data_IF_427764706852
#
_entry.id   IF_427764706852
#
_cell.length_a   1.000
_cell.length_b   1.000
_cell.length_c   1.000
_cell.angle_alpha   90.00
_cell.angle_beta   90.00
_cell.angle_gamma   90.00
#
_symmetry.space_group_name_H-M   'P 1'
#
loop_
_entity.id
_entity.type
_entity.pdbx_description
1 polymer ?
#
# COMPACT_ATOMS: atom_id res chain seq x y z
N UNK A 1 5.18 -19.83 -17.86
CA UNK A 1 5.69 -19.33 -16.74
C UNK A 1 4.96 -18.67 -15.23
N UNK A 2 4.08 -19.31 -14.67
CA UNK A 2 3.43 -18.52 -13.72
C UNK A 2 4.26 -18.77 -12.31
N UNK A 3 4.85 -17.10 -12.06
CA UNK A 3 5.38 -16.59 -10.70
C UNK A 3 4.22 -16.06 -10.06
N UNK A 4 3.59 -16.95 -9.41
CA UNK A 4 2.84 -16.36 -8.32
C UNK A 4 3.87 -15.71 -6.96
N UNK A 5 3.55 -14.70 -6.92
CA UNK A 5 4.46 -14.55 -5.54
C UNK A 5 3.55 -14.17 -4.41
N UNK A 6 4.42 -15.12 -3.55
CA UNK A 6 3.48 -14.56 -1.98
C UNK A 6 4.34 -13.48 -1.65
N UNK A 7 3.41 -12.10 -0.85
CA UNK A 7 3.79 -11.03 -0.32
C UNK A 7 4.06 -11.43 0.85
N UNK A 8 4.03 -12.22 1.44
CA UNK A 8 4.43 -12.50 3.19
C UNK A 8 6.11 -12.98 2.72
N UNK A 9 7.04 -13.48 1.53
CA UNK A 9 7.75 -13.77 1.54
C UNK A 9 8.90 -12.11 1.05
N UNK A 10 8.34 -11.58 -0.11
CA UNK A 10 8.85 -10.33 -0.38
C UNK A 10 9.36 -9.00 0.95
N UNK A 11 8.00 -9.62 2.05
CA UNK A 11 7.69 -8.36 2.95
C UNK A 11 9.51 -8.84 3.79
N UNK A 12 9.27 -10.07 4.16
CA UNK A 12 10.44 -11.50 4.60
C UNK A 12 11.98 -10.34 3.98
N UNK A 13 11.92 -10.64 3.19
CA UNK A 13 13.59 -10.39 2.17
C UNK A 13 13.72 -8.65 2.68
N UNK A 14 12.98 -8.23 2.79
CA UNK A 14 12.72 -6.33 2.30
C UNK A 14 12.98 -6.01 4.28
N UNK A 15 12.74 -6.71 5.32
CA UNK A 15 13.25 -7.11 6.32
C UNK A 15 14.38 -7.22 7.07
N UNK A 16 14.87 -8.31 5.93
CA UNK A 16 16.31 -8.96 6.19
C UNK A 16 17.53 -8.02 5.50
N UNK A 17 17.16 -7.58 4.64
CA UNK A 17 18.36 -6.45 4.74
C UNK A 17 18.09 -5.45 4.87
N UNK A 18 17.23 -5.04 5.56
CA UNK A 18 17.23 -3.65 6.69
C UNK A 18 17.92 -3.80 7.89
N UNK A 19 17.49 -5.16 8.40
CA UNK A 19 18.47 -6.12 9.46
C UNK A 19 19.82 -5.49 9.24
N UNK A 20 20.37 -6.30 8.15
CA UNK A 20 21.93 -6.07 7.66
C UNK A 20 22.25 -5.08 7.51
N UNK A 21 21.48 -3.74 7.23
CA UNK A 21 21.85 -2.17 6.73
C UNK A 21 22.00 -1.73 8.44
N UNK A 22 21.21 -1.92 9.25
CA UNK A 22 21.44 -1.76 10.57
C UNK A 22 22.44 -1.91 11.46
N UNK A 23 22.70 -3.66 11.35
CA UNK A 23 24.18 -4.35 11.55
C UNK A 23 25.47 -3.63 11.28
N UNK A 24 25.20 -3.55 10.00
CA UNK A 24 26.58 -2.37 9.28
C UNK A 24 26.76 -1.24 9.84
N UNK A 25 26.08 -0.38 11.12
CA UNK A 25 27.06 0.34 12.06
C UNK A 25 27.61 1.55 11.66
N UNK A 26 26.42 2.52 11.41
CA UNK A 26 26.51 3.65 11.65
C UNK A 26 26.09 4.47 12.52
N UNK A 27 26.06 4.37 13.84
CA UNK A 27 25.31 4.61 15.27
C UNK A 27 26.40 5.61 16.30
N UNK A 28 27.44 6.58 15.63
CA UNK A 28 27.90 7.29 16.73
C UNK A 28 27.70 8.90 16.88
N UNK A 29 26.41 9.02 16.42
CA UNK A 29 25.44 10.41 17.32
C UNK A 29 23.71 10.45 16.90
N UNK A 30 23.30 10.76 16.85
CA UNK A 30 21.89 11.75 17.35
C UNK A 30 20.97 10.09 17.33
N UNK A 31 20.54 9.77 18.58
CA UNK A 31 19.07 8.97 18.90
C UNK A 31 18.26 8.20 18.11
N UNK A 32 17.55 7.22 18.83
CA UNK A 32 17.32 5.70 18.62
C UNK A 32 16.47 6.30 17.43
N UNK A 33 17.29 5.70 16.37
CA UNK A 33 16.42 5.77 14.89
C UNK A 33 15.13 4.64 14.86
N UNK A 34 13.99 4.69 15.65
CA UNK A 34 13.08 3.32 15.39
C UNK A 34 12.58 3.50 13.80
N UNK A 35 12.65 2.63 13.48
CA UNK A 35 11.85 2.52 11.94
C UNK A 35 10.72 2.29 12.01
N UNK A 36 9.56 3.15 11.93
CA UNK A 36 8.34 3.19 11.77
C UNK A 36 8.08 1.93 10.98
N UNK A 37 7.30 0.90 11.09
CA UNK A 37 6.58 -0.22 9.93
C UNK A 37 6.16 0.60 8.57
N UNK A 38 5.80 0.02 7.57
CA UNK A 38 4.81 0.90 6.80
C UNK A 38 3.29 0.55 6.74
N UNK A 39 2.97 -0.20 7.83
CA UNK A 39 1.80 -0.31 8.15
C UNK A 39 1.21 1.20 8.43
N UNK A 40 2.23 2.18 9.27
CA UNK A 40 1.11 2.76 9.48
C UNK A 40 1.23 4.15 8.56
N UNK A 41 -0.34 4.18 8.38
CA UNK A 41 -0.79 5.18 7.29
C UNK A 41 -0.15 6.34 7.33
N UNK A 42 0.20 7.15 6.08
CA UNK A 42 0.94 8.57 6.28
C UNK A 42 2.25 8.35 6.45
N UNK A 43 2.76 7.62 6.75
CA UNK A 43 4.37 7.41 7.03
C UNK A 43 5.22 7.56 5.64
N UNK A 44 6.77 7.94 5.80
CA UNK A 44 7.22 7.95 4.66
C UNK A 44 7.35 6.56 4.30
N UNK A 45 7.82 5.49 4.94
CA UNK A 45 8.01 4.15 4.59
C UNK A 45 6.17 3.51 3.97
N UNK A 46 5.46 4.13 4.30
CA UNK A 46 4.39 4.06 3.79
C UNK A 46 3.91 4.21 2.61
N UNK A 47 4.26 5.54 2.01
CA UNK A 47 4.17 6.32 0.68
C UNK A 47 5.13 5.51 -0.53
N UNK A 48 6.51 5.02 0.29
CA UNK A 48 7.76 4.43 -0.02
C UNK A 48 6.94 3.08 -0.77
N UNK A 49 6.27 1.98 -0.05
CA UNK A 49 6.07 0.93 -0.28
C UNK A 49 4.75 0.97 -1.21
N UNK A 50 3.77 2.06 -0.94
CA UNK A 50 2.90 2.01 -2.10
C UNK A 50 3.10 2.59 -3.59
N UNK A 51 4.37 3.06 -3.34
CA UNK A 51 5.29 3.95 -4.98
C UNK A 51 5.97 2.43 -5.00
N UNK A 52 6.51 1.90 -4.40
CA UNK A 52 7.34 0.55 -5.09
C UNK A 52 6.04 -0.07 -5.98
N UNK A 53 5.14 -0.63 -4.93
CA UNK A 53 4.23 -1.39 -5.95
C UNK A 53 3.52 -0.74 -7.29
N UNK A 54 3.08 0.08 -7.15
CA UNK A 54 2.29 1.13 -8.28
C UNK A 54 3.56 0.59 -9.45
N UNK A 55 5.09 1.26 -9.37
CA UNK A 55 6.09 0.41 -10.01
C UNK A 55 6.54 -0.59 -10.54
N UNK A 56 6.19 -1.25 -10.10
CA UNK A 56 6.23 -2.81 -9.97
C UNK A 56 4.77 -2.74 -11.23
N UNK A 57 3.44 -2.75 -10.92
CA UNK A 57 2.36 -2.67 -12.15
C UNK A 57 2.93 -1.99 -12.99
N UNK A 58 3.24 -1.05 -12.99
CA UNK A 58 3.78 0.09 -14.57
C UNK A 58 5.07 -0.97 -14.78
N UNK A 59 5.85 -1.83 -14.55
CA UNK A 59 6.87 -2.28 -15.11
C UNK A 59 6.48 -3.53 -15.66
N UNK A 60 5.22 -4.29 -15.12
CA UNK A 60 4.49 -5.30 -16.10
C UNK A 60 3.96 -5.05 -16.86
N UNK A 61 2.94 -3.91 -16.77
CA UNK A 61 1.78 -3.59 -17.66
C UNK A 61 2.51 -2.39 -18.99
N UNK A 62 3.45 -1.88 -18.20
CA UNK A 62 3.86 -0.58 -18.98
C UNK A 62 3.52 0.55 -18.54
N UNK A 63 3.53 1.96 -19.12
CA UNK A 63 3.19 2.88 -18.59
C UNK A 63 1.90 3.45 -18.71
N UNK A 64 0.79 3.60 -17.92
CA UNK A 64 -0.25 4.15 -17.99
C UNK A 64 -0.23 5.23 -19.01
N UNK A 65 -1.34 5.29 -20.25
CA UNK A 65 -1.68 6.72 -21.34
C UNK A 65 -2.56 7.44 -19.93
N UNK A 66 -3.47 6.63 -19.28
CA UNK A 66 -4.66 7.64 -18.30
C UNK A 66 -4.42 7.45 -16.89
N UNK A 67 -4.41 8.83 -16.46
CA UNK A 67 -4.83 8.44 -15.00
C UNK A 67 -6.09 9.07 -14.15
N UNK A 68 -6.71 8.32 -13.79
CA UNK A 68 -8.24 8.79 -13.23
C UNK A 68 -8.04 8.83 -11.92
N UNK A 69 -8.83 9.94 -11.03
CA UNK A 69 -8.79 10.20 -9.65
C UNK A 69 -10.61 10.53 -9.43
N UNK A 70 -10.93 9.46 -8.45
CA UNK A 70 -12.59 9.75 -8.63
C UNK A 70 -12.16 9.78 -7.18
N UNK A 71 -13.13 11.11 -6.66
CA UNK A 71 -13.25 11.59 -5.39
C UNK A 71 -14.62 10.79 -4.61
N UNK A 72 -14.23 9.47 -3.69
CA UNK A 72 -16.02 9.30 -3.54
C UNK A 72 -15.89 9.96 -1.86
N UNK A 73 -17.18 10.20 -1.54
CA UNK A 73 -17.17 9.94 0.31
C UNK A 73 -18.51 8.62 0.06
N UNK A 74 -17.73 7.49 1.39
CA UNK A 74 -18.26 6.92 1.84
C UNK A 74 -20.11 6.72 2.97
N UNK A 75 -20.21 8.13 2.96
CA UNK A 75 -21.46 8.72 3.06
C UNK A 75 -22.31 9.36 2.57
N UNK A 76 -22.42 9.04 1.21
CA UNK A 76 -22.71 9.52 0.00
C UNK A 76 -24.18 8.02 0.12
N UNK A 77 -25.09 8.65 -0.41
CA UNK A 77 -26.61 7.75 0.08
C UNK A 77 -26.56 6.35 -1.43
N UNK A 78 -25.79 7.03 -2.11
CA UNK A 78 -25.91 5.78 -3.49
C UNK A 78 -24.62 4.61 -3.48
N UNK A 79 -24.07 5.32 -2.29
CA UNK A 79 -22.85 4.16 -1.61
C UNK A 79 -23.75 3.47 -0.58
N UNK A 80 -23.89 4.10 0.34
CA UNK A 80 -25.02 3.17 1.02
C UNK A 80 -25.93 2.43 0.67
N UNK A 81 -26.82 2.71 -0.51
CA UNK A 81 -27.38 2.39 -1.36
C UNK A 81 -26.82 0.95 -1.69
N UNK A 82 -26.02 1.37 -2.63
CA UNK A 82 -25.26 -0.22 -2.98
C UNK A 82 -24.43 -1.08 -1.73
N UNK A 83 -24.36 -0.53 -0.75
CA UNK A 83 -24.18 -1.66 0.53
C UNK A 83 -25.43 -2.29 0.58
N UNK A 84 -26.28 -1.61 1.07
CA UNK A 84 -27.96 -2.25 1.61
C UNK A 84 -29.01 -2.56 0.02
N UNK A 85 -29.23 -3.20 -0.84
CA UNK A 85 -29.76 -3.57 -1.92
C UNK A 85 -31.50 -3.62 -1.35
N UNK A 86 -31.57 -4.10 -0.05
CA UNK A 86 -33.02 -3.54 0.57
C UNK A 86 -33.69 -2.82 0.57
N UNK A 87 -33.37 -1.56 0.34
CA UNK A 87 -33.40 -0.25 1.11
C UNK A 87 -34.05 0.43 -0.32
N UNK A 88 -33.90 0.12 -1.72
CA UNK A 88 -34.08 0.71 -2.89
C UNK A 88 -35.54 0.12 -3.70
N UNK A 89 -36.14 -0.99 -2.50
CA UNK A 89 -37.39 -1.74 -3.27
C UNK A 89 -38.40 -0.36 -2.76
N UNK A 90 -39.24 0.58 -3.70
CA UNK A 90 -40.21 1.14 -3.62
C UNK A 90 -41.24 0.25 -2.76
N UNK A 91 -42.16 1.10 -1.67
CA UNK A 91 -43.30 0.11 -1.00
C UNK A 91 -44.22 0.03 -2.04
N UNK A 92 -44.66 -1.39 -2.04
CA UNK A 92 -46.32 -1.89 -3.66
C UNK A 92 -47.39 -0.81 -2.61
#
# INVERSE_FOLDING_TARGET
>A
MNRSYDKKTLRAEKYQGLMDAVQAGDFNDVGVKVILPSTIYGSPRFYSEVFQDAMAIVRHLGKPDIFITFTGNPKWPEIISALNPQSSQPPS
#
